data_IF_308346938900
#
_entry.id   IF_308346938900
#
_cell.length_a   1.000
_cell.length_b   1.000
_cell.length_c   1.000
_cell.angle_alpha   90.00
_cell.angle_beta   90.00
_cell.angle_gamma   90.00
#
_symmetry.space_group_name_H-M   'P 1'
#
loop_
_entity.id
_entity.type
_entity.pdbx_description
1 polymer ?
#
# COMPACT_ATOMS: atom_id res chain seq x y z
N UNK A 1 2.84 7.80 -7.42
CA UNK A 1 4.00 6.96 -7.43
C UNK A 1 3.89 5.51 -7.81
N UNK A 2 4.45 5.09 -8.67
CA UNK A 2 4.50 3.93 -9.59
C UNK A 2 5.21 2.98 -8.25
N UNK A 3 4.45 1.59 -8.24
CA UNK A 3 4.99 0.27 -6.92
C UNK A 3 6.50 0.18 -7.49
N UNK A 4 6.39 -0.12 -8.65
CA UNK A 4 7.80 -0.23 -8.77
C UNK A 4 9.86 1.01 -8.44
N UNK A 5 8.74 2.27 -7.57
CA UNK A 5 9.63 2.75 -6.83
C UNK A 5 10.32 2.62 -5.63
N UNK A 6 9.22 2.24 -4.77
CA UNK A 6 9.66 1.80 -3.31
C UNK A 6 10.32 0.24 -3.79
N UNK A 7 9.87 -0.99 -4.32
CA UNK A 7 10.95 -1.87 -4.50
C UNK A 7 12.42 -1.53 -4.98
N UNK A 8 12.73 -0.59 -5.53
CA UNK A 8 13.76 -0.91 -6.34
C UNK A 8 14.63 0.65 -4.89
N UNK A 9 14.17 0.98 -4.12
CA UNK A 9 15.02 1.62 -2.87
C UNK A 9 15.87 0.45 -1.70
N UNK A 10 14.96 -0.45 -1.81
CA UNK A 10 15.41 -1.54 -1.19
C UNK A 10 16.85 -2.33 -2.38
N UNK A 11 16.72 -2.42 -3.65
CA UNK A 11 17.75 -3.05 -4.23
C UNK A 11 19.43 -1.83 -4.44
N UNK A 12 19.07 -0.59 -3.73
CA UNK A 12 19.86 0.10 -3.83
C UNK A 12 21.22 0.01 -2.44
N UNK A 13 20.24 -1.23 -1.55
CA UNK A 13 21.49 -1.76 -0.52
C UNK A 13 22.67 -2.38 -0.88
N UNK A 14 23.05 -2.33 -2.36
CA UNK A 14 24.35 -2.79 -2.88
C UNK A 14 25.39 -1.58 -2.16
N UNK A 15 25.61 -0.87 -1.29
CA UNK A 15 26.79 -0.58 -0.87
C UNK A 15 27.85 -1.47 -1.20
N UNK A 16 27.73 -2.71 -0.84
CA UNK A 16 28.60 -4.20 -1.17
C UNK A 16 29.26 -3.65 -2.71
N UNK A 17 28.58 -3.58 -3.41
CA UNK A 17 29.11 -3.49 -4.83
C UNK A 17 30.60 -2.70 -5.46
N UNK A 18 30.67 -1.61 -4.20
CA UNK A 18 31.11 -0.78 -4.29
C UNK A 18 32.44 -1.34 -4.37
N UNK A 19 32.64 -2.06 -3.07
CA UNK A 19 33.99 -2.40 -2.88
C UNK A 19 34.46 -3.70 -3.82
N UNK A 20 33.56 -4.47 -4.17
CA UNK A 20 33.82 -5.41 -5.23
C UNK A 20 34.25 -4.92 -7.02
N UNK A 21 33.62 -3.43 -7.07
CA UNK A 21 34.37 -3.36 -8.56
C UNK A 21 35.68 -2.87 -8.07
N UNK A 22 36.03 -2.15 -7.51
CA UNK A 22 37.20 -0.95 -7.24
C UNK A 22 38.69 -1.45 -7.72
N UNK A 23 38.40 -3.27 -7.68
CA UNK A 23 40.14 -3.88 -7.80
C UNK A 23 39.76 -4.65 -9.21
N UNK A 24 38.88 -3.91 -10.04
CA UNK A 24 38.56 -4.87 -11.22
C UNK A 24 39.29 -4.33 -12.77
N UNK A 25 39.85 -5.14 -12.74
CA UNK A 25 40.90 -4.99 -14.28
C UNK A 25 39.95 -5.05 -15.34
N UNK A 26 39.30 -4.80 -15.97
CA UNK A 26 38.74 -4.65 -17.01
C UNK A 26 37.78 -3.19 -16.94
N UNK A 27 38.43 -2.28 -18.32
CA UNK A 27 38.25 -1.44 -18.77
C UNK A 27 36.95 -0.67 -18.46
N UNK A 28 35.35 -1.62 -19.13
CA UNK A 28 33.99 -1.24 -18.82
C UNK A 28 34.20 -0.90 -17.29
N UNK A 29 34.10 -2.11 -16.12
CA UNK A 29 33.98 -2.04 -14.72
C UNK A 29 34.68 -0.71 -13.90
N UNK A 30 35.73 -0.63 -14.84
CA UNK A 30 36.40 0.81 -14.04
C UNK A 30 35.54 2.08 -14.26
N UNK A 31 35.36 1.99 -15.30
CA UNK A 31 34.79 3.23 -16.04
C UNK A 31 33.06 3.06 -14.96
N UNK A 32 32.28 2.26 -15.07
CA UNK A 32 31.35 2.05 -14.00
C UNK A 32 31.27 2.47 -13.03
N UNK A 33 32.49 1.93 -12.17
CA UNK A 33 32.99 2.48 -11.17
C UNK A 33 33.18 3.29 -10.92
N UNK A 34 33.81 4.44 -11.43
CA UNK A 34 34.45 5.67 -11.49
C UNK A 34 32.79 6.61 -11.81
N UNK A 35 31.92 6.41 -12.67
CA UNK A 35 31.11 7.09 -13.41
C UNK A 35 30.07 6.76 -12.32
N UNK A 36 30.02 5.58 -11.45
CA UNK A 36 28.10 5.20 -10.85
C UNK A 36 28.89 5.31 -9.60
N UNK A 37 29.69 4.42 -9.01
CA UNK A 37 29.80 3.78 -7.82
C UNK A 37 30.39 5.48 -7.08
N UNK A 38 31.76 6.32 -7.29
CA UNK A 38 32.45 6.85 -6.90
C UNK A 38 31.45 8.15 -6.86
N UNK A 39 29.80 8.10 -7.52
CA UNK A 39 29.45 9.78 -7.39
C UNK A 39 28.79 9.22 -5.97
N UNK A 40 28.99 10.23 -5.33
CA UNK A 40 28.44 11.15 -3.80
C UNK A 40 26.72 11.70 -4.44
N UNK A 41 26.45 11.57 -5.57
CA UNK A 41 25.07 12.31 -5.64
C UNK A 41 24.07 11.24 -5.07
N UNK A 42 24.42 10.00 -5.65
CA UNK A 42 23.63 8.97 -4.85
C UNK A 42 23.43 8.72 -3.81
N UNK A 43 24.73 8.66 -2.74
CA UNK A 43 24.43 9.12 -1.49
C UNK A 43 23.15 9.44 -1.01
N UNK A 44 24.02 11.31 -1.59
CA UNK A 44 22.89 12.35 -1.17
C UNK A 44 21.38 11.68 -1.71
N UNK A 45 21.17 11.19 -2.77
CA UNK A 45 19.92 11.27 -3.17
C UNK A 45 19.06 10.04 -2.29
N UNK A 46 19.92 8.97 -1.49
CA UNK A 46 19.13 8.19 -1.09
C UNK A 46 19.27 8.77 0.05
N UNK A 47 19.92 9.23 1.28
CA UNK A 47 19.56 10.15 2.17
C UNK A 47 18.45 11.26 1.86
N UNK A 48 18.06 11.71 1.17
CA UNK A 48 16.81 12.32 1.27
C UNK A 48 15.75 11.69 1.26
N UNK A 49 15.69 10.54 0.21
CA UNK A 49 14.12 9.75 0.31
C UNK A 49 14.59 9.34 1.71
N UNK A 50 15.68 8.42 2.17
CA UNK A 50 15.42 7.87 3.78
C UNK A 50 15.21 8.77 4.53
N UNK A 51 15.04 10.05 4.35
CA UNK A 51 14.33 11.41 5.53
C UNK A 51 12.72 11.70 5.09
N UNK A 52 12.38 10.83 3.98
CA UNK A 52 10.77 11.12 3.82
C UNK A 52 10.00 10.25 3.80
N UNK A 53 10.54 8.82 3.12
CA UNK A 53 9.78 7.90 2.53
C UNK A 53 9.92 6.93 3.83
N UNK A 54 9.00 6.25 4.61
CA UNK A 54 9.35 4.82 5.28
C UNK A 54 9.80 3.89 5.01
N UNK A 55 10.92 3.12 5.54
CA UNK A 55 11.45 1.84 5.01
C UNK A 55 11.13 0.82 5.50
N UNK A 56 9.79 0.61 5.88
CA UNK A 56 9.05 -0.35 6.30
C UNK A 56 7.84 -0.82 5.33
N UNK A 57 7.55 0.15 4.60
CA UNK A 57 6.54 0.37 3.40
C UNK A 57 6.72 -0.86 2.32
N UNK A 58 6.24 -1.83 2.16
CA UNK A 58 6.29 -3.17 1.05
C UNK A 58 4.89 -3.11 0.54
N UNK A 59 5.55 -3.32 -1.06
CA UNK A 59 4.94 -4.14 -1.77
C UNK A 59 3.94 -4.76 -1.75
N UNK A 60 1.84 -4.87 -1.35
CA UNK A 60 0.99 -5.57 -1.08
C UNK A 60 0.13 -5.99 -2.68
N UNK A 61 0.17 -7.27 -2.21
CA UNK A 61 -0.51 -7.24 -3.34
C UNK A 61 -2.18 -7.69 -2.94
N UNK A 62 -2.45 -6.85 -1.74
CA UNK A 62 -4.16 -7.18 -1.52
C UNK A 62 -4.48 -5.70 -1.82
N UNK A 63 -5.56 -5.38 -2.59
CA UNK A 63 -5.49 -3.80 -3.09
C UNK A 63 -5.70 -3.12 -1.60
N UNK A 64 -6.99 -3.40 -0.66
CA UNK A 64 -6.87 -2.47 0.29
C UNK A 64 -5.56 -2.21 1.43
N UNK A 65 -4.50 -3.84 1.53
CA UNK A 65 -3.11 -3.22 2.18
C UNK A 65 -2.49 -2.13 1.37
N UNK A 66 -2.55 -2.51 -0.45
CA UNK A 66 -1.62 -2.07 -1.17
C UNK A 66 -2.13 -0.23 -0.76
N UNK A 67 -3.01 0.12 -0.98
CA UNK A 67 -3.87 1.30 -0.36
C UNK A 67 -3.27 2.08 0.71
N UNK A 68 -3.21 1.12 2.05
CA UNK A 68 -2.42 1.75 3.09
C UNK A 68 -1.33 2.34 3.34
N UNK A 69 -0.62 1.01 2.51
CA UNK A 69 0.75 0.82 2.38
C UNK A 69 1.61 2.21 1.80
N UNK A 70 0.24 2.75 0.90
CA UNK A 70 0.64 4.21 -0.13
C UNK A 70 0.50 5.19 1.00
N UNK A 71 -0.91 5.33 1.58
CA UNK A 71 -1.13 6.03 2.47
C UNK A 71 -0.08 6.68 3.20
N UNK A 72 0.45 5.75 4.10
CA UNK A 72 1.57 5.60 4.74
C UNK A 72 3.18 5.38 3.94
N UNK A 73 3.50 5.59 2.96
CA UNK A 73 4.66 5.75 2.35
C UNK A 73 5.69 7.04 3.04
N UNK A 74 5.20 7.47 3.33
CA UNK A 74 5.43 9.40 3.84
C UNK A 74 6.31 9.35 5.23
N UNK A 75 7.03 9.09 5.87
CA UNK A 75 7.32 9.30 7.45
C UNK A 75 6.31 10.28 7.92
N UNK A 76 5.80 9.92 9.37
CA UNK A 76 4.68 10.44 10.02
C UNK A 76 5.49 11.95 10.51
N UNK A 77 5.08 13.36 10.07
CA UNK A 77 5.22 14.34 10.80
C UNK A 77 6.37 15.02 9.35
N UNK A 78 6.67 14.47 8.47
CA UNK A 78 7.18 15.05 7.06
C UNK A 78 5.97 16.53 6.60
N UNK A 79 4.55 16.20 6.98
CA UNK A 79 3.77 17.03 6.09
C UNK A 79 1.95 16.98 7.01
N UNK A 80 2.14 18.17 7.73
CA UNK A 80 0.59 18.10 8.49
C UNK A 80 -0.22 17.86 8.16
N UNK A 81 -1.00 17.76 6.70
CA UNK A 81 -2.07 18.28 6.51
C UNK A 81 -1.83 16.86 5.81
N UNK A 82 -1.15 15.94 5.46
CA UNK A 82 -0.59 14.46 4.54
C UNK A 82 -1.08 13.59 6.49
N UNK A 83 -0.81 13.73 7.41
CA UNK A 83 -1.27 13.44 8.91
C UNK A 83 -2.63 13.75 9.26
N UNK A 84 -3.28 14.36 8.96
CA UNK A 84 -4.51 15.06 8.96
C UNK A 84 -5.66 13.87 7.89
N UNK A 85 -5.01 13.60 6.71
CA UNK A 85 -5.38 13.09 5.87
C UNK A 85 -5.76 11.39 6.17
N UNK A 86 -4.65 11.10 6.73
CA UNK A 86 -4.12 9.87 7.37
C UNK A 86 -5.39 9.48 8.35
N UNK A 87 -5.22 9.99 8.92
CA UNK A 87 -6.24 10.17 10.50
C UNK A 87 -7.69 10.14 9.59
N UNK A 88 -8.26 10.88 9.06
CA UNK A 88 -9.31 10.44 8.24
C UNK A 88 -9.51 9.08 7.13
N UNK A 89 -8.61 8.90 6.89
CA UNK A 89 -8.57 7.57 6.27
C UNK A 89 -8.99 6.18 7.13
N UNK A 90 -7.75 6.48 8.73
CA UNK A 90 -8.17 5.27 9.46
C UNK A 90 -9.66 5.54 9.43
N UNK A 91 -10.18 6.28 10.59
CA UNK A 91 -11.09 6.75 10.98
C UNK A 91 -12.19 5.97 10.03
N UNK A 92 -12.50 6.99 8.59
CA UNK A 92 -13.61 5.94 7.91
C UNK A 92 -13.25 4.65 7.42
N UNK A 93 -12.07 4.14 7.53
CA UNK A 93 -11.99 2.80 7.14
C UNK A 93 -12.79 1.91 8.59
N UNK A 94 -12.30 2.42 9.79
CA UNK A 94 -12.64 1.88 10.86
C UNK A 94 -14.65 1.76 10.91
N UNK A 95 -14.76 3.08 10.93
CA UNK A 95 -16.46 2.97 10.47
C UNK A 95 -16.86 2.47 9.58
N UNK A 96 -16.53 2.61 8.18
CA UNK A 96 -16.73 1.06 7.89
C UNK A 96 -17.06 -0.45 8.28
N UNK A 97 -15.73 -0.76 8.77
CA UNK A 97 -15.82 -1.68 9.53
C UNK A 97 -17.15 -2.01 10.40
N UNK A 98 -16.81 -1.38 11.32
CA UNK A 98 -18.05 -1.20 12.53
C UNK A 98 -19.54 -1.14 11.65
N UNK A 99 -19.30 -0.32 10.95
CA UNK A 99 -20.61 -0.59 9.96
C UNK A 99 -21.36 -2.03 9.62
N UNK A 100 -20.19 -2.99 8.85
CA UNK A 100 -20.48 -4.40 8.77
C UNK A 100 -20.46 -5.11 9.67
N UNK A 101 -20.15 -4.99 10.80
CA UNK A 101 -20.13 -5.55 12.07
C UNK A 101 -21.64 -4.91 12.40
N UNK A 102 -22.16 -3.77 12.74
CA UNK A 102 -23.76 -3.85 12.89
C UNK A 102 -24.15 -4.84 11.71
N UNK A 103 -24.24 -4.26 10.67
CA UNK A 103 -25.45 -4.67 9.83
C UNK A 103 -25.11 -6.43 9.47
N UNK A 104 -24.29 -7.09 10.41
CA UNK A 104 -23.93 -8.48 11.05
C UNK A 104 -25.30 -8.87 11.78
N UNK A 105 -25.01 -8.16 12.93
CA UNK A 105 -25.87 -8.19 14.23
C UNK A 105 -27.71 -8.04 13.67
N UNK A 106 -27.92 -6.37 13.20
CA UNK A 106 -28.71 -5.72 13.38
C UNK A 106 -29.94 -6.74 12.11
N UNK A 107 -29.44 -7.33 10.82
CA UNK A 107 -30.28 -8.17 9.75
C UNK A 107 -29.72 -9.50 9.92
N UNK A 108 -29.17 -10.28 11.06
CA UNK A 108 -28.85 -11.16 11.30
C UNK A 108 -28.11 -12.38 10.01
N UNK A 109 -27.08 -11.28 9.50
CA UNK A 109 -26.26 -11.71 8.60
C UNK A 109 -24.95 -11.93 8.64
N UNK A 110 -24.40 -13.05 9.12
CA UNK A 110 -23.44 -13.54 10.28
C UNK A 110 -22.10 -13.85 9.13
N UNK A 111 -22.73 -13.94 8.12
CA UNK A 111 -21.51 -14.54 6.76
C UNK A 111 -21.32 -12.77 5.95
N UNK A 112 -21.59 -11.92 6.10
CA UNK A 112 -21.80 -10.90 5.45
C UNK A 112 -20.15 -10.37 5.32
N UNK A 113 -19.69 -10.43 3.88
CA UNK A 113 -18.42 -10.00 3.72
C UNK A 113 -18.04 -8.86 3.41
N UNK A 114 -17.13 -8.15 3.76
CA UNK A 114 -16.71 -6.57 3.68
C UNK A 114 -15.28 -6.88 2.41
N UNK A 115 -15.61 -7.44 1.21
CA UNK A 115 -14.45 -7.45 0.64
C UNK A 115 -13.89 -5.38 -0.20
N UNK A 116 -12.67 -5.53 -0.57
CA UNK A 116 -12.88 -4.15 -1.25
C UNK A 116 -11.74 -4.42 -2.43
N UNK A 117 -12.31 -3.82 -3.49
CA UNK A 117 -11.01 -3.56 -4.78
C UNK A 117 -10.90 -2.18 -5.14
N UNK A 118 -10.30 -2.01 -6.20
CA UNK A 118 -9.81 -0.75 -6.77
C UNK A 118 -10.87 -0.10 -7.22
N UNK A 119 -12.32 -0.98 -8.18
CA UNK A 119 -13.13 -0.08 -8.75
C UNK A 119 -14.15 0.17 -7.99
N UNK A 120 -14.58 -0.57 -7.32
CA UNK A 120 -15.51 -0.24 -6.46
C UNK A 120 -15.55 0.22 -4.53
N UNK A 121 -14.12 0.01 -4.34
CA UNK A 121 -13.88 -0.07 -3.30
C UNK A 121 -14.46 -0.80 -1.82
N UNK A 122 -14.90 -0.72 -0.84
CA UNK A 122 -15.37 -1.30 0.29
C UNK A 122 -16.93 -1.69 -0.08
N UNK A 123 -17.08 -3.05 -0.75
CA UNK A 123 -18.87 -3.54 -0.51
C UNK A 123 -19.21 -4.53 0.20
N UNK A 124 -20.54 -4.25 0.39
CA UNK A 124 -20.95 -6.10 1.19
C UNK A 124 -21.43 -7.28 0.46
N UNK A 125 -21.10 -8.23 0.61
CA UNK A 125 -20.94 -9.41 -0.04
C UNK A 125 -21.93 -10.48 0.97
N UNK A 126 -23.10 -10.95 0.38
CA UNK A 126 -23.94 -11.24 1.27
C UNK A 126 -23.97 -13.06 0.89
N UNK A 127 -24.05 -13.82 1.29
CA UNK A 127 -24.21 -15.16 0.80
C UNK A 127 -25.96 -15.00 0.06
N UNK A 128 -26.25 -15.36 -0.99
CA UNK A 128 -27.44 -15.33 -1.07
C UNK A 128 -28.74 -16.44 -0.14
N UNK A 129 -27.77 -17.69 0.16
CA UNK A 129 -28.36 -18.81 1.19
C UNK A 129 -28.97 -17.49 2.58
N UNK A 130 -28.25 -16.66 3.03
CA UNK A 130 -28.32 -15.94 4.23
C UNK A 130 -29.12 -15.15 4.15
N UNK A 131 -29.70 -14.84 2.93
CA UNK A 131 -30.81 -13.84 2.64
C UNK A 131 -32.38 -14.45 2.56
N UNK A 132 -32.61 -14.10 3.55
CA UNK A 132 -34.64 -15.20 3.73
C UNK A 132 -35.82 -13.68 3.58
N UNK A 133 -36.25 -13.62 2.63
CA UNK A 133 -36.94 -13.09 1.91
C UNK A 133 -36.14 -11.48 1.12
N UNK A 134 -36.86 -10.34 1.04
CA UNK A 134 -36.44 -9.28 0.61
C UNK A 134 -35.36 -8.59 1.71
N UNK A 135 -34.20 -8.45 0.70
CA UNK A 135 -33.03 -7.64 1.70
C UNK A 135 -33.72 -6.15 2.10
N UNK A 136 -33.30 -5.57 3.06
CA UNK A 136 -33.70 -4.02 3.57
C UNK A 136 -33.09 -3.74 2.85
N UNK A 137 -33.88 -2.18 2.64
CA UNK A 137 -33.90 -0.93 2.06
C UNK A 137 -32.61 -0.26 2.34
N UNK A 138 -31.64 -0.35 3.77
CA UNK A 138 -30.45 0.00 3.77
C UNK A 138 -29.60 -0.22 2.56
N UNK A 139 -29.86 -1.21 2.07
CA UNK A 139 -28.48 -1.70 1.09
C UNK A 139 -28.82 -1.06 0.04
N UNK A 140 -28.12 -0.56 -0.61
CA UNK A 140 -28.30 0.06 -2.07
C UNK A 140 -27.57 -0.85 -3.15
N UNK A 141 -27.53 -0.52 -4.02
CA UNK A 141 -26.62 -0.86 -5.75
C UNK A 141 -26.71 -2.42 -5.53
N UNK A 142 -27.99 -3.20 -5.15
CA UNK A 142 -28.06 -4.43 -5.14
C UNK A 142 -27.74 -5.18 -6.26
N UNK A 143 -26.96 -5.84 -6.43
CA UNK A 143 -26.57 -6.34 -8.21
C UNK A 143 -26.08 -8.11 -7.26
N UNK A 144 -27.42 -9.26 -8.13
CA UNK A 144 -27.02 -10.28 -8.10
C UNK A 144 -26.03 -10.99 -9.12
N UNK A 145 -25.44 -11.59 -8.35
CA UNK A 145 -24.45 -12.99 -9.38
C UNK A 145 -24.95 -14.21 -8.96
N UNK A 146 -24.95 -14.60 -9.94
CA UNK A 146 -24.88 -16.55 -10.42
C UNK A 146 -23.49 -16.65 -10.40
N UNK A 147 -23.31 -17.64 -9.72
CA UNK A 147 -22.01 -18.33 -9.99
C UNK A 147 -22.22 -19.58 -10.66
#
# INVERSE_FOLDING_TARGET
MSSSFLVSLRSCENFQKKRVMKDAKSFLLRNIYKSICQNDKYALIRQRILQVIDEDVVHARVPFIARTQQCFAVKAGIDGLLDVARRTFCDTSEAIHKLANKYREDFKLPNLKLPFNNRRGFYFSIPQKDIQGKLPSKFIQVVHRNF
#
